data_IF_259874406766
#
_entry.id   IF_259874406766
#
_cell.length_a   1.000
_cell.length_b   1.000
_cell.length_c   1.000
_cell.angle_alpha   90.00
_cell.angle_beta   90.00
_cell.angle_gamma   90.00
#
_symmetry.space_group_name_H-M   'P 1'
#
loop_
_entity.id
_entity.type
_entity.pdbx_description
1 polymer ?
#
# COMPACT_ATOMS: atom_id res chain seq x y z
N UNK A 1 -9.28 3.08 14.92
CA UNK A 1 -8.30 4.45 14.97
C UNK A 1 -8.61 5.60 13.64
N UNK A 2 -8.59 4.89 12.33
CA UNK A 2 -9.11 6.14 11.16
C UNK A 2 -10.73 6.33 11.21
N UNK A 3 -11.50 5.69 12.01
CA UNK A 3 -13.03 6.46 12.44
C UNK A 3 -12.75 7.70 13.04
N UNK A 4 -11.75 7.60 14.08
CA UNK A 4 -11.31 9.33 14.99
C UNK A 4 -11.14 10.00 13.91
N UNK A 5 -10.72 9.90 13.08
CA UNK A 5 -10.07 10.77 12.01
C UNK A 5 -11.08 11.90 11.36
N UNK A 6 -11.23 13.41 11.63
CA UNK A 6 -11.97 14.51 10.88
C UNK A 6 -11.86 14.14 9.76
N UNK A 7 -13.15 14.90 9.15
CA UNK A 7 -13.18 15.07 7.76
C UNK A 7 -12.57 16.63 7.40
N UNK A 8 -11.75 16.55 6.45
CA UNK A 8 -11.33 17.88 6.21
C UNK A 8 -11.79 18.37 4.80
N UNK A 9 -12.14 19.70 4.60
CA UNK A 9 -12.52 20.08 2.92
C UNK A 9 -13.48 19.99 2.39
N UNK A 10 -14.21 19.90 1.28
CA UNK A 10 -15.34 19.89 0.54
C UNK A 10 -14.74 18.15 -0.48
N UNK A 11 -14.52 17.24 -0.09
CA UNK A 11 -14.35 15.79 -0.24
C UNK A 11 -12.70 16.00 -0.61
N UNK A 12 -12.31 16.28 0.26
CA UNK A 12 -10.62 16.20 0.22
C UNK A 12 -10.36 15.03 1.48
N UNK A 13 -10.55 14.49 2.15
CA UNK A 13 -10.67 14.03 3.58
C UNK A 13 -11.87 13.49 4.19
N UNK A 14 -12.63 12.33 3.46
CA UNK A 14 -13.89 11.83 3.46
C UNK A 14 -14.32 11.10 4.88
N UNK A 15 -15.44 10.85 5.60
CA UNK A 15 -15.59 10.17 6.56
C UNK A 15 -14.96 8.38 6.34
N UNK A 16 -14.01 7.84 7.15
CA UNK A 16 -13.64 6.55 7.02
C UNK A 16 -15.05 5.17 7.76
N UNK A 17 -14.81 4.20 7.11
CA UNK A 17 -15.65 3.45 7.73
C UNK A 17 -15.12 2.92 9.18
N UNK A 18 -16.21 2.47 9.90
CA UNK A 18 -16.20 1.70 10.71
C UNK A 18 -14.97 0.38 11.00
N UNK A 19 -14.67 -0.04 9.82
CA UNK A 19 -13.79 -1.08 9.74
C UNK A 19 -12.89 -0.83 8.56
N UNK A 20 -11.63 -0.35 8.85
CA UNK A 20 -10.80 -0.08 7.06
C UNK A 20 -9.71 -1.24 6.86
N UNK A 21 -9.80 -1.80 8.01
CA UNK A 21 -9.12 -3.06 8.00
C UNK A 21 -9.48 -4.26 7.18
N UNK A 22 -10.83 -4.59 7.27
CA UNK A 22 -11.98 -5.22 6.34
C UNK A 22 -12.11 -5.13 4.88
N UNK A 23 -11.36 -3.67 4.30
CA UNK A 23 -11.23 -3.33 2.96
C UNK A 23 -12.75 -3.35 2.25
N UNK A 24 -13.61 -3.21 2.91
CA UNK A 24 -14.88 -3.74 2.10
C UNK A 24 -15.38 -2.09 1.18
N UNK A 25 -15.61 -2.63 -0.13
CA UNK A 25 -16.23 -1.19 -0.83
C UNK A 25 -15.24 0.33 -0.84
N UNK A 26 -13.73 -0.24 -1.22
CA UNK A 26 -13.21 0.96 -1.12
C UNK A 26 -13.11 1.23 -2.71
N UNK A 27 -13.20 2.43 -2.71
CA UNK A 27 -12.75 3.40 -4.13
C UNK A 27 -11.50 3.50 -3.71
N UNK A 28 -10.57 4.09 -5.52
CA UNK A 28 -9.35 4.46 -5.51
C UNK A 28 -9.06 5.97 -4.81
N UNK A 29 -10.24 6.67 -4.49
CA UNK A 29 -9.85 8.06 -3.07
C UNK A 29 -9.26 7.06 -1.84
N UNK A 30 -10.33 6.29 -1.27
CA UNK A 30 -10.56 5.90 0.01
C UNK A 30 -8.90 5.40 -0.07
N UNK A 31 -8.31 4.88 -0.64
CA UNK A 31 -6.92 4.70 -0.44
C UNK A 31 -5.77 5.09 -0.12
N UNK A 32 -6.24 6.52 -1.45
CA UNK A 32 -5.27 7.59 -1.13
C UNK A 32 -5.24 8.19 0.53
N UNK A 33 -6.82 8.25 0.95
CA UNK A 33 -6.99 9.10 1.38
C UNK A 33 -6.33 8.04 3.12
N UNK A 34 -6.79 6.77 3.39
CA UNK A 34 -6.02 6.13 4.35
C UNK A 34 -4.55 6.53 4.00
N UNK A 35 -3.71 6.24 3.39
CA UNK A 35 -2.33 6.40 3.32
C UNK A 35 -2.01 8.11 3.75
N UNK A 36 -2.65 8.91 3.68
CA UNK A 36 -2.72 10.43 3.89
C UNK A 36 -2.91 11.06 5.05
N UNK A 37 -3.76 9.84 6.13
CA UNK A 37 -4.22 10.06 7.49
C UNK A 37 -3.12 8.90 8.29
N UNK A 38 -2.89 7.63 7.47
CA UNK A 38 -1.90 7.28 8.62
C UNK A 38 -1.00 6.98 9.68
N UNK A 39 -0.47 8.50 9.18
CA UNK A 39 1.12 8.72 10.64
C UNK A 39 -0.24 8.15 11.86
N UNK A 40 -0.81 8.85 11.74
CA UNK A 40 -1.52 9.47 13.14
C UNK A 40 -2.79 7.94 13.76
N UNK A 41 -3.14 7.84 13.12
CA UNK A 41 -3.64 6.56 12.99
C UNK A 41 -2.64 4.95 12.93
N UNK A 42 -1.19 5.58 13.21
CA UNK A 42 -0.32 3.89 13.38
C UNK A 42 0.76 4.57 14.09
N UNK A 43 0.60 5.50 14.71
CA UNK A 43 1.44 5.94 16.02
C UNK A 43 1.11 5.48 17.39
N UNK A 44 2.04 4.78 17.98
CA UNK A 44 1.94 4.14 19.37
C UNK A 44 1.54 2.74 18.76
N UNK A 45 0.80 2.48 17.71
CA UNK A 45 0.36 0.98 17.66
C UNK A 45 1.01 0.11 18.12
N UNK A 46 2.53 -0.31 17.56
CA UNK A 46 3.26 -0.92 18.07
C UNK A 46 4.14 -0.78 18.75
N UNK A 47 4.80 -1.99 18.68
CA UNK A 47 5.97 -1.78 20.33
C UNK A 47 6.69 -0.68 19.55
N UNK A 48 7.95 -0.15 20.43
CA UNK A 48 8.64 1.01 20.61
C UNK A 48 9.47 0.90 19.43
N UNK A 49 10.25 -0.73 19.95
CA UNK A 49 11.40 -1.00 18.87
C UNK A 49 10.49 -1.34 17.37
N UNK A 50 9.40 -1.23 17.28
CA UNK A 50 9.10 -1.40 15.47
C UNK A 50 8.02 -0.51 14.95
N UNK A 51 7.80 0.11 16.04
CA UNK A 51 7.03 1.81 15.74
C UNK A 51 7.63 3.18 14.65
N UNK A 52 9.12 3.00 14.85
CA UNK A 52 9.62 4.02 14.41
C UNK A 52 9.61 3.56 12.85
N UNK A 53 9.93 2.48 12.43
CA UNK A 53 10.39 1.96 11.57
C UNK A 53 8.35 2.03 10.49
N UNK A 54 8.03 1.25 11.14
CA UNK A 54 6.33 1.42 10.44
C UNK A 54 6.68 2.75 10.13
N UNK A 55 6.41 3.70 11.10
CA UNK A 55 6.13 5.02 10.98
C UNK A 55 6.82 6.16 9.67
N UNK A 56 8.16 5.40 9.67
CA UNK A 56 9.16 6.23 8.72
C UNK A 56 8.54 5.44 7.13
N UNK A 57 8.84 4.24 7.80
CA UNK A 57 7.83 3.63 6.13
C UNK A 57 6.42 4.52 5.61
N UNK A 58 5.71 4.43 6.40
CA UNK A 58 4.49 5.20 6.03
C UNK A 58 4.71 6.58 5.58
N UNK A 59 5.75 7.51 6.02
CA UNK A 59 6.31 8.09 5.94
C UNK A 59 6.91 8.39 4.46
N UNK A 60 7.50 7.46 3.88
CA UNK A 60 7.83 7.56 2.95
C UNK A 60 7.01 7.11 1.80
N UNK A 61 6.35 6.62 2.13
CA UNK A 61 5.61 6.14 1.26
C UNK A 61 4.46 7.30 0.97
N UNK A 62 3.97 8.23 1.68
CA UNK A 62 3.35 9.23 1.59
C UNK A 62 4.01 10.55 0.72
N UNK A 63 5.22 10.56 0.98
CA UNK A 63 6.15 11.31 0.42
C UNK A 63 6.31 10.90 -1.21
N UNK A 64 6.62 9.35 -1.56
CA UNK A 64 6.65 8.94 -2.82
C UNK A 64 5.09 9.20 -3.34
N UNK A 65 3.98 8.94 -2.90
CA UNK A 65 3.11 9.59 -3.21
C UNK A 65 2.31 10.93 -4.16
N UNK A 66 2.98 11.51 -3.16
CA UNK A 66 2.88 13.01 -2.69
C UNK A 66 3.76 13.25 -4.58
N UNK A 67 4.85 13.03 -4.58
CA UNK A 67 5.72 13.64 -5.78
C UNK A 67 5.39 12.51 -6.40
N UNK A 68 4.43 11.39 -6.60
CA UNK A 68 4.33 10.27 -8.23
C UNK A 68 2.93 11.17 -8.48
N UNK A 69 2.03 11.49 -7.97
CA UNK A 69 0.85 12.21 -8.00
C UNK A 69 1.13 13.38 -8.60
N UNK A 70 2.21 14.65 -8.40
CA UNK A 70 2.42 15.63 -9.17
C UNK A 70 2.32 15.56 -10.61
N UNK A 71 1.52 17.24 -10.47
CA UNK A 71 1.33 17.63 -12.18
C UNK A 71 2.34 18.42 -12.88
N UNK A 72 3.15 18.42 -11.91
CA UNK A 72 4.40 19.35 -12.62
C UNK A 72 5.44 19.11 -11.97
N UNK A 73 6.59 18.47 -12.83
CA UNK A 73 7.90 18.47 -12.23
C UNK A 73 8.82 19.26 -12.50
N UNK A 74 9.81 19.68 -11.89
CA UNK A 74 11.03 20.33 -12.29
C UNK A 74 12.17 19.51 -11.55
N UNK A 75 13.54 19.56 -12.24
CA UNK A 75 14.58 19.03 -11.69
C UNK A 75 14.89 18.49 -10.31
N UNK A 76 14.42 19.55 -9.46
CA UNK A 76 14.75 19.31 -7.94
C UNK A 76 13.70 18.72 -7.25
N UNK A 77 12.53 18.68 -7.77
CA UNK A 77 11.63 17.76 -7.53
C UNK A 77 11.43 15.89 -8.20
N UNK A 78 12.28 15.91 -9.47
CA UNK A 78 12.60 14.48 -10.12
C UNK A 78 13.55 13.83 -9.20
N UNK A 79 14.77 14.77 -8.83
CA UNK A 79 15.61 14.58 -7.65
C UNK A 79 15.02 14.22 -6.49
N UNK A 80 14.51 14.63 -5.80
CA UNK A 80 13.25 14.69 -4.79
C UNK A 80 12.93 13.37 -4.91
N UNK A 81 12.28 12.87 -5.95
CA UNK A 81 11.77 11.45 -5.98
C UNK A 81 12.09 10.10 -5.92
N UNK A 82 13.43 10.50 -6.81
CA UNK A 82 14.33 9.84 -7.07
C UNK A 82 14.77 9.23 -5.47
N UNK A 83 15.30 10.28 -4.46
CA UNK A 83 15.92 10.24 -3.72
C UNK A 83 15.18 9.57 -2.10
N UNK A 84 13.79 9.87 -2.48
CA UNK A 84 12.45 9.27 -1.87
C UNK A 84 12.66 7.76 -2.52
N UNK A 85 12.55 7.82 -3.81
CA UNK A 85 12.19 6.08 -4.32
C UNK A 85 13.32 4.97 -3.46
N UNK A 86 14.36 5.75 -3.37
CA UNK A 86 15.28 4.75 -3.15
C UNK A 86 15.48 4.39 -1.47
N UNK A 87 15.02 5.49 -0.81
CA UNK A 87 14.74 5.71 0.59
C UNK A 87 13.74 4.51 0.90
N UNK A 88 12.45 4.95 0.14
CA UNK A 88 10.97 3.87 0.40
C UNK A 88 11.88 2.38 0.27
N UNK A 89 12.54 2.33 -0.80
CA UNK A 89 13.35 0.86 -0.82
C UNK A 89 13.57 0.34 0.11
N UNK A 90 14.66 1.23 0.72
CA UNK A 90 15.96 0.63 1.69
C UNK A 90 15.03 0.72 3.12
N UNK A 91 13.79 1.48 3.38
CA UNK A 91 12.64 0.86 4.51
C UNK A 91 12.13 -0.01 4.00
N UNK A 92 11.09 -0.35 3.35
CA UNK A 92 11.02 -1.46 2.69
C UNK A 92 11.60 -2.86 3.09
N UNK A 93 13.06 -2.89 2.95
CA UNK A 93 13.68 -3.74 3.00
C UNK A 93 13.87 -4.34 4.41
N UNK A 94 13.87 -3.22 5.34
CA UNK A 94 13.67 -3.13 6.28
C UNK A 94 13.11 -3.37 7.23
N UNK A 95 11.92 -2.86 7.24
CA UNK A 95 10.23 -3.08 7.64
C UNK A 95 9.99 -4.91 7.51
N UNK A 96 10.95 -5.53 5.82
CA UNK A 96 10.82 -6.99 6.06
C UNK A 96 11.40 -7.38 6.86
N UNK A 97 12.62 -7.01 7.01
CA UNK A 97 13.76 -7.38 7.77
C UNK A 97 13.58 -8.09 9.41
N UNK A 98 12.71 -6.84 9.67
CA UNK A 98 13.44 -6.41 11.26
C UNK A 98 11.67 -6.46 11.95
N UNK A 99 10.48 -5.76 11.17
CA UNK A 99 9.30 -6.20 11.60
C UNK A 99 8.05 -7.23 11.09
N UNK A 100 8.13 -7.37 10.35
CA UNK A 100 7.62 -8.64 9.79
C UNK A 100 7.96 -10.18 10.12
N UNK A 101 8.62 -10.38 10.79
CA UNK A 101 9.31 -11.43 11.43
C UNK A 101 8.44 -11.76 12.75
N UNK A 102 8.44 -10.48 13.41
CA UNK A 102 8.04 -10.30 15.13
C UNK A 102 6.25 -10.85 14.93
N UNK A 103 5.31 -10.24 13.96
CA UNK A 103 4.11 -10.48 14.19
C UNK A 103 3.41 -11.48 13.10
N UNK A 104 3.04 -12.38 13.68
CA UNK A 104 2.19 -13.33 12.84
C UNK A 104 0.95 -12.95 12.33
N UNK A 105 0.67 -12.74 11.04
CA UNK A 105 -0.24 -12.19 10.06
C UNK A 105 -0.57 -13.28 9.73
N UNK A 106 -2.38 -13.35 9.00
CA UNK A 106 -3.05 -14.32 8.48
C UNK A 106 -3.47 -13.34 7.31
N UNK A 107 -4.34 -14.51 6.49
CA UNK A 107 -5.23 -13.48 5.53
C UNK A 107 -6.66 -13.58 6.05
N UNK A 108 -7.00 -12.76 5.70
CA UNK A 108 -8.17 -11.75 6.14
C UNK A 108 -9.57 -13.15 5.78
N UNK A 109 -10.46 -12.94 6.78
CA UNK A 109 -11.67 -14.59 6.33
C UNK A 109 -12.44 -13.92 4.80
N UNK A 110 -12.16 -12.88 4.05
CA UNK A 110 -12.43 -12.74 2.28
C UNK A 110 -11.15 -13.37 1.63
N UNK A 111 -10.03 -12.96 2.14
CA UNK A 111 -9.12 -13.39 0.89
C UNK A 111 -9.05 -15.23 1.05
N UNK A 112 -9.43 -15.89 2.33
CA UNK A 112 -9.26 -17.42 2.33
C UNK A 112 -10.66 -17.68 1.86
N UNK A 113 -11.92 -17.11 1.76
CA UNK A 113 -13.03 -17.35 1.30
C UNK A 113 -12.91 -17.46 -0.55
N UNK A 114 -11.73 -16.28 -0.62
CA UNK A 114 -11.74 -16.10 -2.06
C UNK A 114 -10.74 -16.60 -2.94
N UNK A 115 -9.58 -17.70 -1.97
CA UNK A 115 -8.29 -18.78 -2.53
C UNK A 115 -9.24 -20.05 -2.68
N UNK A 116 -10.03 -20.55 -1.47
CA UNK A 116 -10.85 -21.67 -1.84
C UNK A 116 -12.11 -21.92 -3.07
N UNK A 117 -12.82 -20.51 -3.34
CA UNK A 117 -13.24 -20.42 -4.41
C UNK A 117 -12.64 -20.45 -5.55
N UNK A 118 -11.37 -19.98 -5.83
CA UNK A 118 -10.82 -20.22 -7.25
C UNK A 118 -9.79 -21.81 -7.02
N UNK A 119 -9.64 -22.66 -5.68
CA UNK A 119 -8.90 -23.65 -5.62
C UNK A 119 -9.85 -24.70 -6.29
N UNK A 120 -11.27 -24.47 -5.82
CA UNK A 120 -12.81 -25.17 -5.88
C UNK A 120 -12.66 -25.56 -7.05
N UNK A 121 -12.61 -24.38 -8.21
CA UNK A 121 -12.82 -24.38 -9.62
C UNK A 121 -11.38 -24.82 -10.11
N UNK A 122 -10.53 -25.57 -9.82
CA UNK A 122 -9.33 -25.68 -10.31
C UNK A 122 -8.92 -26.98 -10.36
N UNK A 123 -9.48 -27.96 -9.12
CA UNK A 123 -9.42 -29.42 -8.78
C UNK A 123 -10.42 -30.04 -9.16
N UNK A 124 -9.86 -31.46 -9.89
CA UNK A 124 -11.05 -32.60 -9.05
C UNK A 124 -11.35 -32.94 -8.62
N UNK A 125 -12.45 -33.88 -7.57
CA UNK A 125 -13.26 -33.69 -6.43
C UNK A 125 -12.12 -34.84 -5.28
N UNK A 126 -10.94 -35.74 -5.87
CA UNK A 126 -10.18 -36.14 -5.41
C UNK A 126 -9.46 -35.97 -4.61
N UNK A 127 -8.66 -34.61 -5.01
CA UNK A 127 -7.71 -34.37 -3.75
C UNK A 127 -8.15 -33.35 -2.64
N UNK A 128 -9.31 -33.52 -2.25
CA UNK A 128 -9.63 -32.48 -1.15
C UNK A 128 -9.33 -33.26 0.24
N UNK A 129 -7.26 -33.26 0.00
CA UNK A 129 -6.89 -33.91 1.96
C UNK A 129 -6.51 -32.35 2.23
N UNK A 130 -7.92 -32.13 3.25
CA UNK A 130 -7.65 -30.95 4.33
C UNK A 130 -6.69 -30.72 4.11
N UNK A 131 -6.36 -29.24 3.31
CA UNK A 131 -5.16 -28.07 3.87
C UNK A 131 -5.77 -27.41 5.02
N UNK A 132 -6.08 -28.19 6.14
CA UNK A 132 -6.25 -27.23 7.45
C UNK A 132 -4.91 -26.87 7.57
N UNK A 133 -4.47 -25.74 7.25
CA UNK A 133 -3.45 -24.88 8.19
C UNK A 133 -3.30 -23.46 7.94
N UNK A 134 -3.49 -22.70 8.70
CA UNK A 134 -3.28 -21.48 9.08
C UNK A 134 -2.35 -20.69 8.37
N UNK A 135 -2.24 -21.03 6.61
CA UNK A 135 -1.17 -20.19 6.65
C UNK A 135 -0.41 -18.66 7.10
N UNK A 136 0.65 -18.56 7.40
CA UNK A 136 0.73 -17.34 7.96
C UNK A 136 1.22 -16.35 6.74
N UNK A 137 0.93 -15.34 6.60
CA UNK A 137 0.79 -14.31 5.28
C UNK A 137 2.22 -13.32 5.22
N UNK A 138 3.26 -14.07 5.11
CA UNK A 138 4.32 -12.87 4.94
C UNK A 138 4.23 -12.05 3.84
N UNK A 139 4.90 -10.76 4.07
CA UNK A 139 5.01 -9.35 2.73
C UNK A 139 6.06 -10.06 2.06
N UNK A 140 5.29 -9.75 0.86
CA UNK A 140 6.15 -10.28 -0.25
C UNK A 140 6.59 -8.99 -1.03
N UNK A 141 7.78 -8.48 -1.03
CA UNK A 141 8.53 -7.27 -1.90
C UNK A 141 8.77 -7.39 -2.75
N UNK A 142 9.25 -8.91 -3.64
CA UNK A 142 9.24 -9.76 -4.91
C UNK A 142 7.78 -9.24 -5.77
N UNK A 143 6.97 -8.30 -5.93
CA UNK A 143 6.13 -8.30 -6.60
C UNK A 143 6.39 -7.12 -7.59
N UNK A 144 5.89 -7.20 -8.94
CA UNK A 144 5.48 -5.83 -9.32
C UNK A 144 5.64 -4.85 -9.32
N UNK A 145 4.55 -4.66 -8.26
CA UNK A 145 3.97 -3.41 -7.75
C UNK A 145 5.10 -2.30 -7.25
N UNK A 146 6.00 -3.24 -6.38
CA UNK A 146 6.78 -2.72 -5.60
C UNK A 146 8.13 -2.14 -6.52
N UNK A 147 8.67 -2.73 -7.83
CA UNK A 147 9.60 -3.27 -8.92
C UNK A 147 9.12 -1.37 -9.64
N UNK A 148 8.05 -1.41 -9.72
CA UNK A 148 7.27 -0.60 -10.65
C UNK A 148 7.59 0.83 -10.10
N UNK A 149 7.60 0.67 -8.83
CA UNK A 149 7.81 2.39 -7.98
C UNK A 149 9.10 3.17 -8.60
N UNK A 150 10.18 2.55 -8.81
CA UNK A 150 10.95 3.00 -9.84
C UNK A 150 10.97 3.70 -10.96
N UNK A 151 10.53 2.87 -11.61
CA UNK A 151 9.78 3.48 -13.33
C UNK A 151 9.34 4.76 -13.20
N UNK A 152 8.42 5.01 -12.28
CA UNK A 152 7.89 6.94 -12.58
C UNK A 152 8.33 7.71 -12.55
N UNK A 153 9.66 7.86 -11.59
CA UNK A 153 11.11 8.95 -11.74
C UNK A 153 11.62 8.94 -13.27
N UNK A 154 11.61 7.76 -13.87
CA UNK A 154 12.54 7.69 -15.14
C UNK A 154 11.43 8.16 -16.91
N UNK A 155 9.93 7.54 -16.40
CA UNK A 155 9.10 7.87 -17.43
C UNK A 155 8.82 9.17 -17.19
N UNK A 156 8.11 9.82 -16.29
CA UNK A 156 7.36 11.06 -16.10
C UNK A 156 8.34 12.22 -17.09
N UNK A 157 10.17 12.05 -17.30
CA UNK A 157 10.74 13.23 -18.19
C UNK A 157 10.66 13.03 -19.71
N UNK A 158 9.73 11.34 -20.13
CA UNK A 158 10.06 11.16 -21.22
C UNK A 158 8.38 11.15 -22.20
N UNK A 159 7.57 10.91 -20.93
CA UNK A 159 6.24 10.57 -20.96
C UNK A 159 4.96 11.32 -20.48
N UNK A 160 5.82 12.31 -19.71
CA UNK A 160 4.89 13.41 -18.84
C UNK A 160 4.31 12.93 -17.83
N UNK A 161 4.08 13.45 -16.66
CA UNK A 161 2.99 12.80 -15.29
C UNK A 161 1.95 11.66 -15.63
N UNK A 162 1.90 10.93 -14.56
CA UNK A 162 0.55 9.64 -14.82
C UNK A 162 -0.44 10.59 -14.81
N UNK A 163 -0.91 11.78 -14.48
CA UNK A 163 -2.73 12.08 -14.94
C UNK A 163 -2.83 13.29 -15.75
N UNK A 164 -2.08 12.67 -16.67
CA UNK A 164 -2.08 13.31 -18.36
C UNK A 164 -2.46 12.57 -19.62
N UNK A 165 -2.75 11.05 -18.81
CA UNK A 165 -3.08 9.86 -19.79
C UNK A 165 -4.42 10.37 -20.08
N UNK A 166 -5.25 10.42 -21.40
CA UNK A 166 -6.41 10.50 -21.53
C UNK A 166 -6.30 9.83 -22.74
N UNK A 167 -6.98 8.63 -22.57
CA UNK A 167 -7.01 7.53 -23.73
C UNK A 167 -7.94 8.22 -24.79
N UNK A 168 -9.10 9.31 -24.29
CA UNK A 168 -9.92 10.35 -25.22
C UNK A 168 -9.26 10.42 -26.55
N UNK A 169 -9.62 10.05 -27.51
CA UNK A 169 -9.13 10.45 -28.91
C UNK A 169 -10.21 11.63 -29.25
N UNK A 170 -9.16 12.30 -29.12
CA UNK A 170 -10.33 13.76 -29.88
C UNK A 170 -10.22 13.75 -31.55
#
# INVERSE_FOLDING_TARGET
>A
RYRSVLTFGHLTICKFSNDVSGQKKLAARDYKDLLQCSIPCFDGLFPEEDNHIVIDTLFDFTMWHALAKSRMHTDSSLYAFKAVTSSLGSQLHCFVKTVCPQFKTKETPAEMAAQKSWVSLSDPPAAQTQTTAKSGKIFNLLTYKFHSLGDYCWTIPQFGTTDSYSTQIV
#
